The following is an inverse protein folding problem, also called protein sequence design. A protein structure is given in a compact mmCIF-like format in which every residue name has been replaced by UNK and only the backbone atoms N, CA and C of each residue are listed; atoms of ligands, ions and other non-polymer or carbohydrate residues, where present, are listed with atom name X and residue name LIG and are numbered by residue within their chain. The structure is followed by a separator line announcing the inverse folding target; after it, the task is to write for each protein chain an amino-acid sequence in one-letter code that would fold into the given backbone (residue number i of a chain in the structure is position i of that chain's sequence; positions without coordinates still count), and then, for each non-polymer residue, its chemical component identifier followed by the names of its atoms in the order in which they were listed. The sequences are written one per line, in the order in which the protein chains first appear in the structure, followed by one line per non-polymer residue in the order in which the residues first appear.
data_IF_770451130724
#
_entry.id   IF_770451130724
#
_cell.length_a   1.000
_cell.length_b   1.000
_cell.length_c   1.000
_cell.angle_alpha   90.00
_cell.angle_beta   90.00
_cell.angle_gamma   90.00
#
_symmetry.space_group_name_H-M   'P 1'
#
loop_
_entity.id
_entity.type
_entity.pdbx_description
1 polymer ?
#
# COMPACT_ATOMS: atom_id res chain seq x y z
N UNK A 1 -14.51 14.31 -18.17
CA UNK A 1 -12.94 13.44 -18.74
C UNK A 1 -12.01 13.95 -17.75
N UNK A 2 -11.67 13.21 -16.86
CA UNK A 2 -10.23 13.56 -16.23
C UNK A 2 -9.16 13.52 -16.81
N UNK A 3 -8.52 14.75 -16.80
CA UNK A 3 -7.06 14.71 -17.69
C UNK A 3 -6.19 13.54 -16.83
N UNK A 4 -6.59 14.05 -15.47
CA UNK A 4 -5.27 12.94 -14.38
C UNK A 4 -5.35 11.62 -15.14
N UNK A 5 -5.93 10.60 -15.67
CA UNK A 5 -6.10 9.51 -15.88
C UNK A 5 -4.52 9.09 -17.04
N UNK A 6 -3.69 8.44 -16.67
CA UNK A 6 -2.44 8.44 -16.90
C UNK A 6 -2.16 6.76 -17.27
N UNK A 7 -3.33 5.84 -17.33
CA UNK A 7 -2.79 4.44 -16.95
C UNK A 7 -1.62 4.25 -16.27
N UNK A 8 -0.95 4.72 -15.52
CA UNK A 8 0.34 4.68 -14.46
C UNK A 8 -0.77 4.23 -13.17
N UNK A 9 0.70 3.00 -12.68
CA UNK A 9 0.24 2.63 -11.63
C UNK A 9 0.65 3.02 -10.59
N UNK A 10 1.71 3.88 -10.44
CA UNK A 10 2.12 4.90 -9.56
C UNK A 10 2.39 6.06 -9.68
N UNK A 11 1.90 6.83 -8.48
CA UNK A 11 1.46 8.46 -8.60
C UNK A 11 1.88 8.67 -7.33
N UNK A 12 2.72 9.93 -7.18
CA UNK A 12 3.41 11.03 -6.42
C UNK A 12 3.14 12.45 -6.03
N UNK A 13 2.93 12.63 -4.99
CA UNK A 13 2.78 14.43 -4.49
C UNK A 13 3.92 14.99 -4.67
N UNK A 14 4.50 16.26 -4.93
CA UNK A 14 5.29 16.93 -4.35
C UNK A 14 5.76 18.28 -5.37
N UNK A 15 6.04 19.09 -4.62
CA UNK A 15 5.98 20.57 -4.34
C UNK A 15 4.68 21.03 -6.09
N UNK A 16 3.56 21.37 -5.36
CA UNK A 16 2.27 21.19 -6.25
C UNK A 16 2.27 20.74 -7.65
N UNK A 17 2.94 19.75 -7.71
CA UNK A 17 2.90 19.03 -9.04
C UNK A 17 2.39 17.08 -8.52
N UNK A 18 1.85 16.41 -9.28
CA UNK A 18 1.77 14.98 -9.76
C UNK A 18 2.99 14.45 -10.17
N UNK A 19 3.88 13.12 -10.21
CA UNK A 19 4.56 12.77 -10.49
C UNK A 19 4.21 11.16 -10.49
N UNK A 20 4.45 10.28 -11.49
CA UNK A 20 4.07 8.98 -12.03
C UNK A 20 4.82 8.51 -12.97
N UNK A 21 4.80 7.25 -12.76
CA UNK A 21 5.47 6.12 -13.33
C UNK A 21 4.27 6.07 -14.78
N UNK A 22 5.83 5.63 -16.17
CA UNK A 22 4.85 4.99 -17.54
C UNK A 22 5.73 4.30 -17.94
N UNK A 23 5.05 3.05 -18.49
CA UNK A 23 5.99 2.03 -19.00
C UNK A 23 5.18 1.85 -20.66
N UNK A 24 6.62 2.17 -21.72
CA UNK A 24 6.12 2.22 -23.00
C UNK A 24 7.21 1.83 -23.66
N UNK A 25 7.21 0.94 -24.58
CA UNK A 25 7.94 -0.28 -25.25
C UNK A 25 9.49 -0.36 -24.78
N UNK A 26 9.14 -1.24 -23.46
CA UNK A 26 10.28 -1.25 -22.59
C UNK A 26 11.37 0.03 -22.01
N UNK A 27 10.51 0.85 -21.77
CA UNK A 27 11.11 2.16 -21.27
C UNK A 27 10.05 2.92 -20.15
N UNK A 28 10.72 2.96 -19.11
CA UNK A 28 10.27 2.85 -17.47
C UNK A 28 10.26 4.52 -17.61
N UNK A 29 9.49 5.68 -17.51
CA UNK A 29 10.43 6.64 -17.75
C UNK A 29 9.27 7.23 -16.26
N UNK A 30 10.20 8.48 -15.78
CA UNK A 30 9.19 9.31 -14.35
C UNK A 30 9.06 10.84 -15.37
N UNK A 31 7.19 10.74 -14.77
CA UNK A 31 6.85 12.40 -15.78
C UNK A 31 6.26 12.93 -14.55
N UNK A 32 5.74 14.21 -15.03
CA UNK A 32 5.49 15.01 -14.26
C UNK A 32 4.14 15.76 -15.06
N UNK A 33 2.74 15.66 -14.32
CA UNK A 33 1.52 17.01 -14.29
C UNK A 33 1.51 17.93 -13.56
N UNK A 34 0.33 18.88 -13.69
CA UNK A 34 -0.41 20.02 -12.87
C UNK A 34 -1.50 19.12 -11.86
N UNK A 35 -1.69 19.59 -10.89
CA UNK A 35 -2.74 19.05 -10.09
C UNK A 35 -3.66 19.03 -10.56
N UNK A 36 -4.40 19.63 -11.39
CA UNK A 36 -5.72 19.55 -12.58
C UNK A 36 -5.19 18.19 -14.03
N UNK A 37 -4.44 17.70 -13.63
CA UNK A 37 -4.18 16.71 -14.27
C UNK A 37 -3.10 17.20 -16.00
N UNK A 38 -3.35 18.79 -16.29
CA UNK A 38 -2.67 19.12 -17.19
C UNK A 38 -1.75 18.91 -17.56
N UNK A 39 -0.66 19.79 -18.45
CA UNK A 39 0.60 19.78 -18.79
C UNK A 39 1.60 18.73 -18.95
N UNK A 40 1.50 17.46 -19.15
CA UNK A 40 1.97 16.44 -18.68
C UNK A 40 3.28 16.04 -19.63
N UNK A 41 4.58 16.03 -18.80
CA UNK A 41 5.89 15.96 -19.67
C UNK A 41 6.82 14.62 -19.01
N UNK A 42 7.35 14.53 -19.91
CA UNK A 42 8.42 13.20 -19.34
C UNK A 42 9.86 14.17 -19.10
N UNK A 43 9.85 13.65 -17.69
CA UNK A 43 11.16 14.09 -16.67
C UNK A 43 12.28 13.07 -17.06
N UNK A 44 12.32 11.85 -17.06
CA UNK A 44 13.86 11.76 -17.28
C UNK A 44 13.20 9.95 -17.56
N UNK A 45 14.11 8.93 -18.09
CA UNK A 45 14.21 7.76 -18.30
C UNK A 45 14.73 7.10 -16.98
N UNK A 46 13.87 6.22 -16.62
CA UNK A 46 14.49 5.22 -15.53
C UNK A 46 15.69 4.42 -15.42
N UNK A 47 14.95 3.57 -16.48
CA UNK A 47 15.53 2.33 -17.14
C UNK A 47 15.00 1.76 -18.79
N UNK A 48 15.59 1.41 -19.50
CA UNK A 48 15.38 0.64 -20.61
C UNK A 48 15.14 -1.16 -20.24
N UNK A 49 14.59 -1.50 -19.00
CA UNK A 49 14.39 -2.33 -18.84
C UNK A 49 13.04 -3.20 -19.74
N UNK A 50 12.78 -4.31 -19.69
CA UNK A 50 11.53 -4.67 -20.42
C UNK A 50 10.44 -5.08 -19.07
N UNK A 51 10.88 -4.71 -17.86
CA UNK A 51 10.18 -5.32 -16.49
C UNK A 51 9.97 -4.07 -16.31
N UNK A 52 8.85 -4.05 -15.28
CA UNK A 52 8.37 -3.32 -14.65
C UNK A 52 8.69 -2.32 -13.43
N UNK A 53 8.63 -0.98 -13.20
CA UNK A 53 9.10 -0.62 -11.82
C UNK A 53 8.30 -0.69 -10.56
N UNK A 54 8.64 -0.99 -9.39
CA UNK A 54 7.94 -1.18 -8.47
C UNK A 54 8.14 -0.29 -7.04
N UNK A 55 8.03 0.96 -6.96
CA UNK A 55 8.12 1.98 -6.31
C UNK A 55 7.15 2.72 -5.66
N UNK A 56 7.61 3.30 -4.64
CA UNK A 56 7.20 4.59 -3.57
C UNK A 56 7.97 5.71 -3.77
N UNK A 57 6.98 7.13 -3.57
CA UNK A 57 7.44 8.69 -4.05
C UNK A 57 7.44 8.76 -2.22
N UNK A 58 8.21 9.23 -1.89
CA UNK A 58 9.10 10.06 -0.29
C UNK A 58 9.69 11.11 -0.66
N UNK A 59 9.61 12.20 0.08
CA UNK A 59 10.38 13.45 0.12
C UNK A 59 10.95 14.20 -0.96
N UNK A 60 10.56 13.79 -2.27
CA UNK A 60 10.99 13.91 -3.88
C UNK A 60 11.95 13.24 -3.80
N UNK A 61 11.64 11.94 -3.85
CA UNK A 61 12.45 11.04 -4.46
C UNK A 61 11.48 9.78 -4.76
N UNK A 62 11.50 9.15 -5.81
CA UNK A 62 10.73 8.12 -6.29
C UNK A 62 12.08 6.90 -6.10
N UNK A 63 11.43 5.73 -5.02
CA UNK A 63 12.25 4.68 -4.50
C UNK A 63 11.31 3.79 -5.37
N UNK A 64 12.25 2.73 -5.77
CA UNK A 64 11.84 1.64 -6.80
C UNK A 64 12.99 0.48 -6.71
N UNK A 65 12.33 -1.20 -7.14
CA UNK A 65 12.98 -2.10 -7.75
C UNK A 65 12.80 -2.20 -9.16
N UNK A 66 13.46 -2.94 -9.79
CA UNK A 66 12.95 -3.81 -11.02
C UNK A 66 12.75 -5.27 -11.02
N UNK A 67 11.57 -5.67 -11.82
CA UNK A 67 11.00 -6.94 -11.39
C UNK A 67 9.49 -7.05 -12.43
N UNK A 68 8.87 -8.26 -12.28
CA UNK A 68 7.30 -8.00 -12.40
C UNK A 68 7.08 -8.17 -11.50
N UNK A 69 5.26 -7.33 -11.49
CA UNK A 69 4.38 -7.61 -10.57
C UNK A 69 4.07 -9.34 -10.63
N UNK A 70 4.30 -9.82 -9.42
CA UNK A 70 4.33 -11.11 -8.88
C UNK A 70 3.07 -11.54 -8.94
N UNK A 71 2.25 -12.40 -9.81
CA UNK A 71 0.80 -12.86 -9.68
C UNK A 71 -0.05 -13.46 -7.89
N UNK A 72 1.25 -13.02 -7.19
CA UNK A 72 0.87 -14.04 -5.62
C UNK A 72 1.12 -12.85 -4.78
N UNK A 73 0.49 -11.78 -4.30
CA UNK A 73 0.15 -11.54 -3.05
C UNK A 73 1.22 -10.67 -1.74
N UNK A 74 2.56 -11.27 -1.92
CA UNK A 74 3.15 -10.85 -0.82
C UNK A 74 4.96 -11.40 -1.76
N UNK A 75 4.75 -10.45 -2.82
CA UNK A 75 6.71 -9.89 -3.58
C UNK A 75 6.77 -10.11 -4.63
N UNK A 76 7.35 -8.93 -5.39
CA UNK A 76 7.89 -8.43 -6.30
C UNK A 76 9.35 -9.37 -6.42
N UNK A 77 9.56 -10.27 -7.42
CA UNK A 77 10.61 -10.47 -7.60
C UNK A 77 11.22 -9.59 -8.47
N UNK A 78 12.20 -8.99 -7.59
CA UNK A 78 13.67 -7.89 -7.92
C UNK A 78 14.75 -8.88 -8.48
N UNK A 79 14.67 -8.17 -10.26
CA UNK A 79 15.17 -8.96 -11.16
C UNK A 79 16.91 -9.02 -11.36
N UNK A 80 17.11 -7.64 -10.52
CA UNK A 80 18.77 -7.63 -10.18
C UNK A 80 19.50 -6.79 -8.87
N UNK A 81 18.34 -7.57 -7.82
CA UNK A 81 18.71 -7.44 -6.92
C UNK A 81 18.71 -5.74 -5.90
N UNK A 82 18.54 -5.27 -6.50
CA UNK A 82 18.72 -3.68 -6.23
C UNK A 82 17.44 -2.59 -6.21
N UNK A 83 17.40 -2.27 -4.95
CA UNK A 83 16.88 -0.81 -4.48
C UNK A 83 17.74 0.40 -5.13
N UNK A 84 16.89 1.28 -6.48
CA UNK A 84 16.89 2.58 -6.51
C UNK A 84 16.35 3.57 -5.59
N UNK A 85 17.17 4.56 -5.64
CA UNK A 85 16.39 6.01 -5.66
C UNK A 85 16.51 7.17 -6.44
N UNK A 86 15.77 7.81 -6.85
CA UNK A 86 16.03 9.18 -7.69
C UNK A 86 14.95 10.24 -7.42
N UNK A 87 15.76 11.49 -7.60
CA UNK A 87 15.28 12.99 -7.29
C UNK A 87 14.39 13.13 -8.53
N UNK A 88 12.95 13.67 -8.40
CA UNK A 88 11.73 13.68 -9.19
C UNK A 88 12.04 14.71 -10.27
N UNK A 89 12.53 16.13 -9.44
CA UNK A 89 12.18 17.14 -9.55
C UNK A 89 13.71 18.01 -10.43
N UNK A 90 14.74 16.69 -11.12
CA UNK A 90 15.96 17.25 -11.70
C UNK A 90 16.18 16.12 -12.85
N UNK A 91 17.08 16.03 -13.24
CA UNK A 91 17.56 15.32 -14.63
C UNK A 91 18.61 14.28 -14.00
N UNK A 92 18.96 14.29 -12.46
CA UNK A 92 19.87 13.52 -12.06
C UNK A 92 19.74 11.78 -12.32
N UNK A 93 20.80 10.82 -12.32
CA UNK A 93 20.66 9.30 -12.43
C UNK A 93 20.01 9.09 -11.67
N UNK A 94 19.63 7.98 -11.61
CA UNK A 94 19.03 6.91 -10.25
C UNK A 94 20.06 6.12 -9.80
N UNK A 95 20.27 5.98 -8.30
CA UNK A 95 21.25 5.69 -7.53
C UNK A 95 20.87 4.12 -7.04
N UNK A 96 21.52 3.57 -6.77
CA UNK A 96 21.37 2.53 -6.12
C UNK A 96 21.57 2.71 -4.62
N UNK A 97 20.61 2.73 -3.19
CA UNK A 97 20.51 2.75 -2.40
C UNK A 97 21.25 1.01 -1.64
N UNK A 98 20.79 0.01 -1.95
CA UNK A 98 20.69 -1.06 -1.38
C UNK A 98 20.84 -1.88 -2.30
N UNK A 99 21.47 -3.42 -2.17
CA UNK A 99 21.72 -4.23 -3.04
C UNK A 99 21.97 -5.49 -2.17
N UNK A 100 21.56 -6.62 -2.82
CA UNK A 100 21.56 -8.21 -2.22
C UNK A 100 20.65 -8.77 -2.27
N UNK A 101 20.80 -10.10 -2.16
CA UNK A 101 19.65 -11.09 -2.15
C UNK A 101 17.97 -10.65 -1.08
N UNK A 102 18.82 -10.42 -0.43
CA UNK A 102 17.39 -10.04 0.53
C UNK A 102 16.55 -8.84 -0.11
N UNK A 103 16.92 -8.10 -0.82
CA UNK A 103 15.40 -7.09 -1.96
C UNK A 103 15.08 -8.15 -2.92
N UNK A 104 15.66 -9.46 -3.14
CA UNK A 104 14.84 -10.21 -4.25
C UNK A 104 13.16 -10.23 -3.96
N UNK A 105 13.21 -10.69 -2.56
CA UNK A 105 11.97 -11.46 -2.53
C UNK A 105 11.27 -10.13 -1.12
N UNK A 106 11.70 -8.87 -1.54
CA UNK A 106 11.36 -7.92 -0.39
C UNK A 106 9.86 -7.03 -1.31
N UNK A 107 9.14 -6.51 -0.32
CA UNK A 107 8.34 -5.06 -0.54
C UNK A 107 9.17 -4.03 0.62
N UNK A 108 8.87 -3.19 0.23
CA UNK A 108 9.91 -1.83 0.78
C UNK A 108 8.50 -0.96 1.32
N UNK A 109 9.20 0.04 2.33
CA UNK A 109 8.41 1.24 2.61
C UNK A 109 9.43 2.13 2.97
N UNK A 110 8.92 3.70 2.28
CA UNK A 110 10.43 4.81 3.75
C UNK A 110 9.84 5.40 4.25
N UNK A 111 10.02 5.55 5.34
CA UNK A 111 9.60 6.32 6.30
C UNK A 111 11.05 7.50 6.56
N UNK A 112 11.16 8.86 6.17
CA UNK A 112 12.11 9.99 6.90
C UNK A 112 13.26 8.70 6.07
N UNK A 113 14.46 8.89 6.54
CA UNK A 113 16.20 7.90 6.52
C UNK A 113 15.51 6.41 6.80
N UNK A 114 14.84 5.97 6.78
CA UNK A 114 14.66 4.14 6.82
C UNK A 114 13.96 3.37 6.01
N UNK A 115 14.42 2.69 5.49
CA UNK A 115 13.54 1.86 4.22
C UNK A 115 13.56 -0.13 5.45
N UNK A 116 12.09 0.29 5.39
CA UNK A 116 11.48 -0.79 6.25
C UNK A 116 11.68 -1.92 4.82
N UNK A 117 12.06 -3.63 5.31
CA UNK A 117 11.71 -4.34 4.02
C UNK A 117 11.15 -5.30 4.73
N UNK A 118 9.73 -5.48 4.17
CA UNK A 118 9.16 -7.09 4.43
C UNK A 118 9.52 -8.07 3.22
N UNK A 119 10.45 -8.96 3.85
CA UNK A 119 10.73 -10.02 2.94
C UNK A 119 10.81 -11.48 3.73
N UNK A 120 9.91 -12.44 2.43
CA UNK A 120 9.76 -13.82 2.24
C UNK A 120 11.13 -14.53 2.64
N UNK A 121 11.37 -15.04 3.45
CA UNK A 121 12.21 -16.12 3.63
C UNK A 121 12.27 -16.83 2.88
N UNK A 122 13.28 -17.73 3.00
CA UNK A 122 12.72 -19.63 2.07
C UNK A 122 12.78 -20.36 3.02
N UNK A 123 11.47 -21.20 2.72
CA UNK A 123 10.74 -22.15 3.28
C UNK A 123 10.49 -22.06 4.66
N UNK A 124 10.32 -20.64 4.92
CA UNK A 124 9.14 -20.34 5.86
C UNK A 124 7.51 -19.87 5.78
N UNK A 125 6.85 -19.69 6.82
CA UNK A 125 5.42 -19.68 6.16
C UNK A 125 5.19 -18.19 6.12
N UNK A 126 6.03 -17.14 6.80
CA UNK A 126 6.43 -15.75 7.38
C UNK A 126 6.99 -15.01 6.49
N UNK A 127 6.82 -13.67 6.59
CA UNK A 127 7.57 -13.01 6.23
C UNK A 127 8.30 -11.90 7.64
N UNK A 128 9.51 -11.80 7.44
CA UNK A 128 10.56 -10.72 8.34
C UNK A 128 10.20 -9.26 7.78
N UNK A 129 10.73 -8.77 9.31
CA UNK A 129 10.60 -7.15 9.38
C UNK A 129 11.86 -6.68 9.22
N UNK A 130 12.94 -6.04 8.43
CA UNK A 130 14.34 -5.48 8.67
C UNK A 130 14.07 -3.96 8.69
N UNK A 131 15.24 -3.07 8.96
CA UNK A 131 15.21 -1.77 8.65
C UNK A 131 16.48 -1.73 7.86
N UNK A 132 16.49 -0.87 7.01
CA UNK A 132 17.53 -0.70 6.72
C UNK A 132 18.05 1.66 7.12
N UNK A 133 19.08 1.68 7.44
CA UNK A 133 19.28 3.21 7.57
C UNK A 133 19.92 3.78 6.89
N UNK A 134 19.58 4.33 5.82
CA UNK A 134 20.09 5.19 4.50
C UNK A 134 21.14 6.03 5.54
N UNK A 135 21.33 6.48 6.71
CA UNK A 135 21.94 7.66 7.02
C UNK A 135 23.48 6.63 7.32
N UNK A 136 23.31 5.60 8.11
CA UNK A 136 24.71 4.43 8.48
C UNK A 136 25.04 3.72 7.57
N UNK A 137 23.69 3.06 6.68
CA UNK A 137 24.00 1.81 6.04
C UNK A 137 23.88 0.73 6.69
N UNK A 138 23.04 0.93 8.16
CA UNK A 138 22.98 -0.61 9.09
C UNK A 138 21.69 -0.99 8.50
N UNK A 139 21.67 -2.56 8.25
CA UNK A 139 20.68 -3.42 8.09
C UNK A 139 20.59 -4.10 9.21
N UNK A 140 19.11 -4.23 9.87
CA UNK A 140 18.74 -5.13 11.03
C UNK A 140 17.13 -5.74 11.00
N UNK A 141 17.32 -6.74 11.59
CA UNK A 141 16.43 -7.89 11.72
C UNK A 141 15.57 -6.80 12.97
N UNK A 142 14.03 -6.95 12.40
CA UNK A 142 13.37 -6.17 13.89
C UNK A 142 12.53 -7.53 14.12
N UNK A 143 12.01 -8.63 13.28
CA UNK A 143 10.78 -9.38 13.72
C UNK A 143 10.87 -10.22 12.67
N UNK A 144 10.78 -12.02 13.08
CA UNK A 144 10.43 -13.28 12.47
C UNK A 144 9.27 -12.98 11.54
N UNK A 145 8.39 -12.56 12.18
CA UNK A 145 6.94 -12.85 12.00
C UNK A 145 6.13 -11.09 11.47
N UNK A 146 6.18 -10.88 10.17
CA UNK A 146 5.33 -10.01 9.74
C UNK A 146 4.63 -9.72 8.86
N UNK A 147 3.39 -9.12 8.62
CA UNK A 147 2.35 -9.85 7.22
C UNK A 147 1.62 -8.55 6.89
N UNK A 148 1.86 -8.23 5.48
CA UNK A 148 1.11 -7.48 4.86
C UNK A 148 0.91 -6.42 4.69
N UNK A 149 0.25 -5.36 4.21
CA UNK A 149 -0.24 -4.00 3.99
C UNK A 149 0.50 -3.70 5.48
N UNK A 150 1.35 -2.58 5.12
CA UNK A 150 1.67 -2.08 6.63
C UNK A 150 1.63 -0.95 6.64
N UNK A 151 1.38 -0.09 8.53
CA UNK A 151 1.35 1.92 8.41
C UNK A 151 2.58 1.88 9.11
N UNK A 152 3.28 2.83 8.81
CA UNK A 152 4.59 3.40 9.11
C UNK A 152 4.27 5.06 9.91
N UNK A 153 4.32 5.09 11.20
CA UNK A 153 5.32 6.55 11.00
C UNK A 153 6.73 6.29 11.97
N UNK A 154 7.19 7.59 12.21
CA UNK A 154 8.15 7.69 12.18
C UNK A 154 8.46 7.04 14.22
N UNK A 155 7.63 6.55 14.47
CA UNK A 155 7.61 6.30 16.03
C UNK A 155 7.00 4.85 15.94
N UNK A 156 6.24 4.68 15.17
CA UNK A 156 5.63 3.12 15.16
C UNK A 156 5.27 2.66 13.72
N UNK A 157 5.42 1.27 14.11
CA UNK A 157 4.88 0.63 12.43
C UNK A 157 3.80 -0.45 12.76
N UNK A 158 3.11 -0.80 11.65
CA UNK A 158 1.42 -1.26 12.12
C UNK A 158 1.68 -2.60 11.20
N UNK A 159 1.15 -3.70 11.54
CA UNK A 159 0.77 -4.86 10.65
C UNK A 159 -0.47 -5.16 10.77
N UNK A 160 -1.45 -6.43 10.11
CA UNK A 160 -2.48 -6.99 10.57
C UNK A 160 -2.05 -8.20 10.40
N UNK A 161 -2.11 -9.06 11.07
CA UNK A 161 -1.56 -11.12 11.02
C UNK A 161 -3.08 -11.60 11.44
N UNK A 162 -3.58 -11.83 10.16
CA UNK A 162 -4.51 -12.97 9.48
C UNK A 162 -5.10 -13.69 11.09
N UNK A 163 -6.19 -13.41 11.71
CA UNK A 163 -6.52 -13.91 12.76
C UNK A 163 -5.62 -14.20 13.94
N UNK A 164 -4.78 -13.26 14.41
CA UNK A 164 -4.15 -13.00 15.03
C UNK A 164 -5.09 -11.24 15.88
N UNK A 165 -4.58 -10.61 15.07
CA UNK A 165 -4.73 -9.29 15.38
C UNK A 165 -4.13 -8.14 14.67
N UNK A 166 -3.39 -7.01 15.25
CA UNK A 166 -2.83 -5.99 14.92
C UNK A 166 -1.37 -6.06 15.91
N UNK A 167 -0.69 -5.82 15.26
CA UNK A 167 0.69 -5.72 15.88
C UNK A 167 1.53 -4.22 15.83
N UNK A 168 2.05 -4.07 16.58
CA UNK A 168 2.85 -2.74 16.75
C UNK A 168 4.26 -2.79 16.85
N UNK A 169 4.86 -2.04 16.04
CA UNK A 169 6.79 -1.63 16.47
C UNK A 169 6.42 -0.89 16.49
N UNK A 170 7.32 -0.29 18.07
CA UNK A 170 7.90 0.58 18.29
C UNK A 170 9.36 0.68 18.30
N UNK A 171 9.82 1.84 17.16
CA UNK A 171 11.24 2.16 16.41
C UNK A 171 12.19 2.73 17.55
N UNK A 172 11.53 3.34 18.60
CA UNK A 172 12.73 3.34 20.17
C UNK A 172 13.18 2.40 20.90
N UNK A 173 11.81 1.43 20.94
CA UNK A 173 12.36 0.24 21.76
C UNK A 173 12.97 -1.01 20.86
N UNK A 174 12.48 -0.92 19.79
CA UNK A 174 12.97 -1.85 19.10
C UNK A 174 11.77 -3.23 18.95
N UNK A 175 10.46 -2.94 20.11
CA UNK A 175 9.95 -4.04 20.25
C UNK A 175 8.71 -4.49 19.04
N UNK A 176 8.18 -5.68 19.13
CA UNK A 176 6.68 -5.73 18.13
C UNK A 176 6.04 -6.50 19.77
N UNK A 177 4.84 -6.21 19.65
CA UNK A 177 3.67 -6.35 20.64
C UNK A 177 2.63 -6.65 19.45
N UNK A 178 1.98 -7.73 20.21
CA UNK A 178 0.21 -7.93 19.66
C UNK A 178 -0.40 -6.30 20.79
N UNK A 179 -0.65 -5.43 19.88
CA UNK A 179 -1.56 -4.25 20.20
C UNK A 179 -3.14 -4.64 20.00
N UNK A 180 -3.79 -5.00 19.54
CA UNK A 180 -4.91 -5.64 19.85
C UNK A 180 -5.19 -6.87 19.01
N UNK A 181 -5.71 -7.90 19.71
CA UNK A 181 -6.27 -8.99 19.23
C UNK A 181 -7.49 -9.35 18.39
N UNK A 182 -7.43 -9.37 17.64
CA UNK A 182 -8.50 -9.78 16.29
C UNK A 182 -9.10 -10.76 16.28
N UNK A 183 -9.93 -11.61 16.55
CA UNK A 183 -10.51 -13.09 16.16
C UNK A 183 -11.79 -12.89 15.65
N UNK A 184 -11.97 -13.39 14.41
CA UNK A 184 -13.44 -14.20 13.72
C UNK A 184 -13.29 -15.95 13.74
N UNK A 185 -14.48 -16.08 13.91
CA UNK A 185 -14.65 -17.99 13.96
C UNK A 185 -14.85 -18.57 12.96
N UNK A 186 -14.65 -18.18 11.36
CA UNK A 186 -14.13 -18.38 10.03
C UNK A 186 -12.87 -18.41 9.92
N UNK A 187 -12.25 -19.09 9.19
CA UNK A 187 -11.11 -18.86 7.95
C UNK A 187 -11.09 -18.08 7.43
N UNK A 188 -11.80 -16.93 7.16
CA UNK A 188 -12.08 -15.93 5.80
C UNK A 188 -11.15 -15.44 5.77
N UNK A 189 -11.18 -14.70 4.58
CA UNK A 189 -10.18 -13.75 3.89
C UNK A 189 -9.96 -12.25 4.97
N UNK A 190 -8.89 -11.84 5.32
CA UNK A 190 -9.42 -10.33 5.93
C UNK A 190 -8.31 -9.82 5.62
N UNK A 191 -8.55 -8.37 4.76
CA UNK A 191 -7.39 -6.82 5.07
C UNK A 191 -7.88 -6.38 6.05
N UNK A 192 -6.61 -5.58 6.38
CA UNK A 192 -6.61 -3.96 6.87
C UNK A 192 -5.63 -3.09 6.15
N UNK A 193 -6.61 -2.01 6.33
CA UNK A 193 -5.77 -0.83 5.88
C UNK A 193 -5.96 0.30 6.61
N UNK A 194 -4.49 1.06 7.33
CA UNK A 194 -4.50 1.68 8.09
C UNK A 194 -4.15 3.08 7.33
N UNK A 195 -4.94 3.68 8.26
CA UNK A 195 -4.99 5.67 8.09
C UNK A 195 -4.67 6.56 8.83
N UNK A 196 -4.38 7.77 9.00
CA UNK A 196 -4.44 8.38 10.14
C UNK A 196 -5.48 8.45 11.18
N UNK A 197 -6.39 8.43 10.03
CA UNK A 197 -7.35 8.87 11.33
C UNK A 197 -8.46 7.67 11.99
N UNK A 198 -8.47 6.33 10.80
CA UNK A 198 -9.34 5.37 11.31
C UNK A 198 -8.41 4.27 10.32
N UNK A 199 -8.62 2.93 11.32
CA UNK A 199 -8.45 1.55 10.71
C UNK A 199 -9.26 0.88 9.96
N UNK A 200 -9.84 0.66 8.91
CA UNK A 200 -10.38 0.21 8.00
C UNK A 200 -10.43 -1.91 7.56
N UNK A 201 -10.96 -2.66 8.45
CA UNK A 201 -10.81 -4.22 8.20
C UNK A 201 -11.73 -4.65 7.23
N UNK A 202 -11.51 -5.26 6.47
CA UNK A 202 -12.67 -5.51 5.28
C UNK A 202 -12.32 -7.35 5.84
N UNK A 203 -13.85 -7.47 6.30
CA UNK A 203 -13.77 -9.25 6.41
C UNK A 203 -14.94 -9.98 5.74
N UNK A 204 -14.21 -11.12 4.89
CA UNK A 204 -15.46 -12.14 4.34
C UNK A 204 -15.63 -12.93 5.58
N UNK A 205 -17.16 -13.26 5.43
CA UNK A 205 -18.07 -14.25 6.23
C UNK A 205 -18.11 -15.05 6.13
N UNK A 206 -17.37 -15.66 4.98
CA UNK A 206 -17.78 -17.26 4.52
C UNK A 206 -17.12 -18.46 4.85
N UNK A 207 -17.55 -19.23 5.63
CA UNK A 207 -16.90 -20.39 6.26
C UNK A 207 -15.98 -21.18 5.34
N UNK A 208 -16.66 -21.32 3.23
CA UNK A 208 -15.82 -21.88 2.18
C UNK A 208 -14.84 -21.09 1.96
N UNK A 209 -13.64 -21.63 2.52
CA UNK A 209 -12.31 -20.84 1.79
C UNK A 209 -12.19 -20.97 0.35
N UNK A 210 -13.29 -21.75 -0.40
CA UNK A 210 -13.10 -21.09 -1.60
C UNK A 210 -14.54 -20.06 -2.10
N UNK A 211 -15.12 -20.45 -1.50
CA UNK A 211 -16.00 -18.90 -2.04
C UNK A 211 -14.90 -17.53 -2.57
N UNK A 212 -15.84 -17.50 -3.53
CA UNK A 212 -15.35 -15.82 -4.07
C UNK A 212 -14.48 -14.78 -2.71
N UNK A 213 -13.37 -14.91 -2.55
CA UNK A 213 -12.94 -13.34 -1.51
C UNK A 213 -13.73 -12.40 -1.57
N UNK A 214 -14.66 -12.14 -2.62
CA UNK A 214 -15.04 -10.84 -3.01
C UNK A 214 -16.68 -10.69 -2.63
N UNK A 215 -17.20 -11.51 -2.06
CA UNK A 215 -18.64 -12.11 -1.61
C UNK A 215 -18.70 -12.02 0.10
N UNK A 216 -19.98 -11.53 0.44
CA UNK A 216 -19.93 -11.32 2.16
C UNK A 216 -19.34 -11.12 3.14
N UNK A 217 -18.86 -9.58 2.50
CA UNK A 217 -18.10 -8.97 3.03
C UNK A 217 -18.73 -7.63 3.73
N UNK A 218 -18.19 -7.70 4.89
CA UNK A 218 -18.37 -6.78 6.16
C UNK A 218 -16.87 -5.72 6.25
N UNK A 219 -17.71 -4.48 6.04
CA UNK A 219 -16.31 -3.26 6.38
C UNK A 219 -16.25 -2.93 7.95
N UNK A 220 -15.78 -3.46 9.33
CA UNK A 220 -15.22 -2.66 10.23
C UNK A 220 -13.99 -1.24 10.23
N UNK A 221 -14.71 -0.11 10.44
CA UNK A 221 -14.21 1.12 11.13
C UNK A 221 -13.75 1.06 12.31
N UNK A 222 -12.61 1.05 12.40
CA UNK A 222 -11.93 1.20 13.89
C UNK A 222 -11.49 2.93 14.07
N UNK A 223 -11.43 3.55 15.18
CA UNK A 223 -10.55 4.59 16.32
C UNK A 223 -9.04 3.75 16.01
N UNK A 224 -8.30 4.53 16.50
CA UNK A 224 -7.19 4.47 16.93
C UNK A 224 -6.93 3.56 18.49
N UNK A 225 -7.95 3.65 19.09
CA UNK A 225 -8.06 2.84 20.58
C UNK A 225 -8.83 1.75 20.25
N UNK A 226 -8.81 1.04 18.91
CA UNK A 226 -8.97 0.08 18.48
C UNK A 226 -11.11 -0.21 19.00
N UNK A 227 -11.56 0.85 19.25
CA UNK A 227 -13.23 0.87 19.34
C UNK A 227 -13.67 0.41 17.61
N UNK A 228 -14.57 0.11 17.58
CA UNK A 228 -15.29 -0.12 16.88
C UNK A 228 -16.23 1.10 16.55
N UNK A 229 -15.95 1.74 15.33
CA UNK A 229 -16.99 3.06 14.85
C UNK A 229 -17.92 2.66 14.01
N UNK A 230 -17.66 2.37 13.25
CA UNK A 230 -18.89 1.37 12.03
C UNK A 230 -18.67 0.10 12.06
N UNK A 231 -19.76 -0.47 11.59
CA UNK A 231 -20.16 -2.23 11.03
C UNK A 231 -20.55 -1.94 10.10
N UNK A 232 -20.33 -2.23 8.51
CA UNK A 232 -21.33 -2.18 7.65
C UNK A 232 -21.12 -3.23 6.68
N UNK A 233 -22.39 -3.88 6.28
CA UNK A 233 -22.77 -4.63 5.12
C UNK A 233 -22.51 -4.55 3.97
N UNK A 234 -21.24 -4.97 3.40
CA UNK A 234 -21.22 -4.56 1.47
C UNK A 234 -21.94 -5.32 0.70
N UNK A 235 -23.19 -4.92 0.70
CA UNK A 235 -23.55 -6.12 0.05
C UNK A 235 -24.42 -5.56 -1.82
N UNK A 236 -23.93 -4.59 -1.89
CA UNK A 236 -23.72 -3.10 -2.84
C UNK A 236 -22.53 -3.68 -3.54
N UNK A 237 -21.50 -4.51 -4.03
CA UNK A 237 -20.19 -5.03 -4.42
C UNK A 237 -20.76 -6.03 -5.64
N UNK A 238 -20.56 -5.73 -6.70
CA UNK A 238 -20.67 -6.49 -7.54
C UNK A 238 -19.77 -8.29 -7.31
N UNK A 239 -20.55 -8.98 -7.32
CA UNK A 239 -20.47 -10.63 -6.80
C UNK A 239 -19.52 -10.99 -8.17
N UNK A 240 -18.56 -11.83 -7.85
CA UNK A 240 -17.12 -12.17 -8.90
C UNK A 240 -16.51 -10.40 -9.58
N UNK A 241 -16.62 -9.34 -9.02
CA UNK A 241 -15.43 -8.40 -9.07
C UNK A 241 -14.12 -8.61 -8.15
N UNK A 242 -13.30 -8.19 -8.61
CA UNK A 242 -12.17 -7.52 -7.88
C UNK A 242 -12.32 -6.61 -6.84
N UNK A 243 -13.28 -6.33 -5.91
CA UNK A 243 -13.37 -4.93 -5.29
C UNK A 243 -13.13 -4.78 -4.12
N UNK A 244 -12.93 -3.93 -3.33
CA UNK A 244 -12.35 -3.27 -1.73
C UNK A 244 -11.11 -2.75 -1.80
N UNK A 245 -10.85 -1.95 -2.92
CA UNK A 245 -10.01 -1.15 -3.27
C UNK A 245 -10.86 0.33 -1.95
N UNK A 246 -10.04 0.82 -0.62
CA UNK A 246 -10.53 1.70 0.13
C UNK A 246 -8.91 2.78 -0.02
N UNK A 247 -8.96 3.93 0.21
CA UNK A 247 -7.98 4.89 0.03
C UNK A 247 -8.49 6.24 0.81
N UNK A 248 -7.59 7.10 1.35
CA UNK A 248 -7.95 8.06 2.77
C UNK A 248 -7.59 9.44 1.63
N UNK A 249 -7.95 10.33 1.40
CA UNK A 249 -7.95 11.56 0.45
C UNK A 249 -8.31 12.84 1.07
N UNK A 250 -8.19 13.06 2.42
CA UNK A 250 -8.48 13.77 2.93
C UNK A 250 -9.68 13.97 3.95
N UNK A 251 -10.84 14.51 3.77
CA UNK A 251 -11.78 14.59 4.46
C UNK A 251 -12.52 13.56 4.13
N UNK A 252 -12.23 12.81 2.75
CA UNK A 252 -13.10 11.91 2.12
C UNK A 252 -12.32 10.38 2.20
N UNK A 253 -13.28 9.39 2.32
CA UNK A 253 -12.18 7.99 1.77
C UNK A 253 -13.31 7.85 0.63
N UNK A 254 -12.32 7.35 -0.01
CA UNK A 254 -12.73 6.74 -1.88
C UNK A 254 -12.64 4.87 -2.17
N UNK A 255 -13.80 4.45 -2.41
CA UNK A 255 -13.85 3.12 -2.15
C UNK A 255 -14.57 3.08 -3.47
N UNK A 256 -13.49 2.11 -4.20
CA UNK A 256 -13.92 1.16 -5.61
C UNK A 256 -14.74 -0.16 -4.88
N UNK A 257 -15.85 -0.53 -5.72
CA UNK A 257 -16.29 -1.96 -5.38
C UNK A 257 -15.93 -2.68 -7.06
N UNK A 258 -15.29 -2.31 -8.02
CA UNK A 258 -14.58 -2.91 -8.98
C UNK A 258 -13.31 -2.39 -9.48
N UNK A 259 -12.24 -2.65 -8.93
CA UNK A 259 -11.00 -2.32 -9.26
C UNK A 259 -10.56 -2.39 -10.69
N UNK A 260 -11.13 -2.77 -12.00
CA UNK A 260 -11.23 -2.80 -13.30
C UNK A 260 -12.01 -1.55 -13.84
N UNK A 261 -12.61 -0.68 -12.89
CA UNK A 261 -13.16 0.31 -13.29
C UNK A 261 -12.90 1.98 -11.90
N UNK A 262 -12.79 2.82 -12.49
CA UNK A 262 -12.58 4.57 -11.88
C UNK A 262 -13.76 3.70 -10.49
N UNK A 263 -13.29 4.42 -9.11
CA UNK A 263 -14.24 4.95 -8.10
C UNK A 263 -15.32 4.98 -8.37
N UNK A 264 -16.65 4.21 -7.25
CA UNK A 264 -17.67 4.64 -7.46
C UNK A 264 -18.09 4.97 -6.48
N UNK A 265 -17.77 5.11 -4.97
CA UNK A 265 -18.39 5.53 -3.84
C UNK A 265 -17.32 6.01 -2.99
N UNK A 266 -17.44 7.40 -2.40
CA UNK A 266 -17.34 7.55 -1.32
C UNK A 266 -17.65 7.81 0.14
N UNK A 267 -17.09 8.16 1.37
CA UNK A 267 -17.75 8.16 2.12
C UNK A 267 -16.69 9.93 3.00
N UNK A 268 -17.85 10.48 3.52
CA UNK A 268 -17.34 11.92 4.21
C UNK A 268 -17.07 11.38 5.76
N UNK A 269 -15.69 11.39 6.24
CA UNK A 269 -15.37 11.34 7.37
C UNK A 269 -16.08 11.92 8.44
N UNK A 270 -16.74 12.96 8.32
CA UNK A 270 -17.70 13.89 9.37
C UNK A 270 -18.66 12.57 9.43
N UNK A 271 -19.01 12.28 9.25
CA UNK A 271 -20.59 11.36 9.05
C UNK A 271 -20.18 10.32 9.54
N UNK A 272 -18.70 9.51 10.31
CA UNK A 272 -18.51 8.05 10.41
C UNK A 272 -18.55 8.59 12.51
N UNK A 273 -19.25 7.43 12.49
CA UNK A 273 -19.97 7.16 14.00
C UNK A 273 -20.99 8.65 14.36
N UNK A 274 -22.00 8.93 13.47
CA UNK A 274 -23.22 9.26 13.08
C UNK A 274 -24.35 8.61 12.52
N UNK A 275 -25.37 8.82 12.76
CA UNK A 275 -26.81 8.91 12.39
C UNK A 275 -26.76 8.78 11.27
N UNK A 276 -26.10 9.81 10.16
CA UNK A 276 -25.85 10.46 8.51
C UNK A 276 -24.52 9.16 7.81
N UNK A 277 -24.20 8.23 8.11
CA UNK A 277 -23.07 7.38 8.26
C UNK A 277 -23.62 7.10 6.67
N UNK A 278 -23.46 7.20 5.54
CA UNK A 278 -23.40 6.34 4.17
C UNK A 278 -22.50 6.47 3.15
N UNK A 279 -22.33 5.61 2.44
CA UNK A 279 -21.71 5.14 1.37
C UNK A 279 -22.61 6.27 -0.03
N UNK A 280 -21.64 7.58 -0.07
CA UNK A 280 -22.29 8.28 -1.04
C UNK A 280 -21.41 7.96 -3.01
N UNK A 281 -22.18 8.03 -3.58
CA UNK A 281 -22.68 7.24 -5.31
C UNK A 281 -21.63 8.16 -5.59
N UNK A 282 -20.36 8.02 -6.38
CA UNK A 282 -19.81 8.73 -7.17
C UNK A 282 -20.94 8.79 -8.99
N UNK A 283 -21.32 10.16 -8.74
CA UNK A 283 -22.11 10.33 -10.30
C UNK A 283 -21.17 10.95 -11.52
N UNK A 284 -21.57 11.00 -12.45
CA UNK A 284 -20.46 11.26 -13.31
C UNK A 284 -20.90 12.93 -13.81
#
# INVERSE_FOLDING_TARGET
DCNAYTGAHQIGYYKDKIYYTSFKMNVNTLNCMNMDGTNHKEIKVLNNAYISTFGYYHNGYFYYMLGFPGLQLIGVTNDDNNLYRVKVDDNSKPEIILTGDIIKKSMFYVVEDTIYLIVREDGGFGCCLYSYSCKTGALTKISDCWAGISYYTKDYGYCYRINEGIYKYNVETGEVTLDKAIKFNNHGHCEVRFYPDYIYLIHNRNDDYRALREQDLVLYIYNWDYEIIETVLLDFINKGKRGNFITDVGDYIIFASDMDNKPDYYIDKSEIGTDKFAFHKIEN
#
